data_IF_757431977847
#
_entry.id   IF_757431977847
#
_cell.length_a   1.000
_cell.length_b   1.000
_cell.length_c   1.000
_cell.angle_alpha   90.00
_cell.angle_beta   90.00
_cell.angle_gamma   90.00
#
_symmetry.space_group_name_H-M   'P 1'
#
loop_
_entity.id
_entity.type
_entity.pdbx_description
1 polymer ?
#
# COMPACT_ATOMS: atom_id res chain seq x y z
N UNK A 1 -12.08 19.93 -23.87
CA UNK A 1 -10.58 19.23 -23.22
C UNK A 1 -11.38 18.50 -21.85
N UNK A 2 -12.21 18.17 -21.74
CA UNK A 2 -12.75 17.78 -20.62
C UNK A 2 -13.28 16.35 -20.76
N UNK A 3 -13.58 15.23 -22.29
CA UNK A 3 -14.57 14.28 -22.06
C UNK A 3 -13.03 13.68 -22.54
N UNK A 4 -11.84 13.76 -22.69
CA UNK A 4 -10.90 12.69 -23.40
C UNK A 4 -10.13 12.51 -22.29
N UNK A 5 -10.05 13.32 -20.88
CA UNK A 5 -9.28 12.18 -19.47
C UNK A 5 -10.14 11.71 -19.19
N UNK A 6 -11.77 11.88 -19.21
CA UNK A 6 -12.78 11.06 -18.65
C UNK A 6 -12.77 9.69 -19.24
N UNK A 7 -12.39 9.23 -20.53
CA UNK A 7 -12.27 8.21 -21.76
C UNK A 7 -10.96 7.68 -21.37
N UNK A 8 -10.03 8.26 -21.64
CA UNK A 8 -8.65 7.53 -21.26
C UNK A 8 -8.50 7.05 -19.35
N UNK A 9 -9.28 7.71 -18.80
CA UNK A 9 -9.32 7.02 -17.04
C UNK A 9 -10.15 5.58 -17.25
N UNK A 10 -11.49 5.71 -18.35
CA UNK A 10 -11.94 4.29 -18.30
C UNK A 10 -11.52 3.15 -18.99
N UNK A 11 -10.87 3.98 -20.18
CA UNK A 11 -10.11 2.49 -20.82
C UNK A 11 -8.66 1.93 -20.13
N UNK A 12 -7.99 2.90 -18.70
CA UNK A 12 -7.20 2.37 -18.19
C UNK A 12 -7.17 1.25 -17.53
N UNK A 13 -6.07 0.24 -17.54
CA UNK A 13 -6.99 -0.68 -16.90
C UNK A 13 -5.34 -1.18 -15.92
N UNK A 14 -5.68 -1.18 -14.48
CA UNK A 14 -5.32 -1.39 -13.25
C UNK A 14 -3.83 -2.69 -13.60
N UNK A 15 -2.38 -2.47 -13.72
CA UNK A 15 -1.48 -3.23 -13.81
C UNK A 15 -0.96 -4.63 -12.58
N UNK A 16 -2.33 -4.08 -11.78
CA UNK A 16 -2.03 -4.72 -10.24
C UNK A 16 -2.22 -6.59 -10.50
N UNK A 17 -2.17 -7.49 -9.59
CA UNK A 17 -2.26 -8.64 -9.14
C UNK A 17 -2.66 -9.02 -7.86
N UNK A 18 -3.38 -10.09 -7.68
CA UNK A 18 -4.06 -10.09 -6.40
C UNK A 18 -2.45 -10.93 -5.73
N UNK A 19 -2.86 -10.33 -4.19
CA UNK A 19 -1.27 -10.91 -3.74
C UNK A 19 -0.68 -9.08 -3.96
N UNK A 20 -0.63 -8.62 -4.80
CA UNK A 20 0.08 -7.41 -4.62
C UNK A 20 -0.08 -6.74 -3.38
N UNK A 21 1.30 -5.93 -2.57
CA UNK A 21 1.33 -5.33 -1.46
C UNK A 21 1.37 -3.79 -1.92
N UNK A 22 0.68 -2.99 -1.26
CA UNK A 22 0.71 -1.42 -1.31
C UNK A 22 1.18 -1.15 -0.20
N UNK A 23 2.01 0.20 -0.42
CA UNK A 23 2.36 0.78 1.22
C UNK A 23 2.21 2.27 1.32
N UNK A 24 1.10 2.92 2.15
CA UNK A 24 1.21 3.98 2.69
C UNK A 24 2.04 4.15 3.83
N UNK A 25 1.91 6.11 3.60
CA UNK A 25 2.86 6.68 4.35
C UNK A 25 2.42 8.05 4.95
N UNK A 26 1.92 8.01 5.93
CA UNK A 26 1.43 9.49 6.53
C UNK A 26 1.74 9.86 7.82
N UNK A 27 1.66 10.86 8.24
CA UNK A 27 2.34 11.32 9.70
C UNK A 27 2.60 12.99 9.52
N UNK A 28 2.08 13.33 10.68
CA UNK A 28 2.53 14.98 10.84
C UNK A 28 4.08 14.90 11.70
N UNK A 29 3.84 14.17 12.59
CA UNK A 29 5.05 14.03 13.84
C UNK A 29 5.40 12.48 13.63
N UNK A 30 4.79 11.60 13.97
CA UNK A 30 5.68 10.72 13.73
C UNK A 30 5.39 9.77 12.14
N UNK A 31 6.08 8.97 11.28
CA UNK A 31 5.77 8.67 10.31
C UNK A 31 5.26 7.45 10.15
N UNK A 32 3.61 7.37 10.61
CA UNK A 32 2.93 6.21 10.23
C UNK A 32 3.45 5.15 8.70
N UNK A 33 3.82 4.38 8.62
CA UNK A 33 3.83 3.54 7.80
C UNK A 33 2.45 2.38 7.72
N UNK A 34 1.54 1.73 7.01
CA UNK A 34 0.85 0.81 6.55
C UNK A 34 0.95 0.16 5.15
N UNK A 35 0.48 -0.64 5.58
CA UNK A 35 0.61 -2.13 4.33
C UNK A 35 -0.39 -2.69 3.71
N UNK A 36 -0.82 -2.58 2.59
CA UNK A 36 -2.11 -3.24 2.38
C UNK A 36 -2.14 -4.23 1.31
N UNK A 37 -2.67 -5.69 1.70
CA UNK A 37 -2.40 -6.34 0.47
C UNK A 37 -3.77 -6.43 -0.93
N UNK A 38 -3.69 -6.29 -2.29
CA UNK A 38 -4.52 -6.63 -2.84
C UNK A 38 -5.24 -8.21 -2.55
N UNK A 39 -6.66 -8.25 -2.48
CA UNK A 39 -7.43 -9.46 -2.14
C UNK A 39 -8.22 -9.82 -3.32
N UNK A 40 -8.68 -9.01 -3.72
CA UNK A 40 -9.59 -9.02 -4.80
C UNK A 40 -9.04 -7.75 -6.01
N UNK A 41 -9.45 -8.00 -7.02
CA UNK A 41 -9.60 -6.72 -8.35
C UNK A 41 -10.72 -7.01 -9.37
N UNK A 42 -11.67 -5.70 -9.35
CA UNK A 42 -12.66 -6.11 -10.58
C UNK A 42 -12.34 -4.78 -11.25
N UNK A 43 -12.03 -5.30 -12.54
CA UNK A 43 -12.01 -3.81 -13.09
C UNK A 43 -10.74 -3.18 -12.55
N UNK A 44 -11.37 -1.54 -12.02
CA UNK A 44 -11.06 -0.89 -11.40
C UNK A 44 -10.80 -0.69 -9.95
N UNK A 45 -11.59 -1.49 -9.67
CA UNK A 45 -12.13 -1.60 -8.12
C UNK A 45 -11.08 -2.47 -7.20
N UNK A 46 -9.84 -2.40 -6.22
CA UNK A 46 -9.46 -3.31 -5.65
C UNK A 46 -10.18 -3.49 -4.63
N UNK A 47 -10.59 -4.73 -3.70
CA UNK A 47 -10.86 -4.69 -2.48
C UNK A 47 -8.94 -5.05 -1.97
N UNK A 48 -8.55 -3.94 -0.37
CA UNK A 48 -7.53 -3.99 -0.13
C UNK A 48 -7.65 -4.72 1.74
N UNK A 49 -6.92 -5.29 2.21
CA UNK A 49 -6.81 -5.94 3.73
C UNK A 49 -5.57 -4.57 3.93
N UNK A 50 -5.28 -4.31 5.35
CA UNK A 50 -4.28 -4.15 6.31
C UNK A 50 -3.55 -5.10 6.20
N UNK A 51 -2.39 -5.02 6.04
CA UNK A 51 -1.21 -6.39 7.16
C UNK A 51 -0.91 -5.59 8.02
N UNK A 52 -1.07 -6.83 9.18
CA UNK A 52 0.02 -6.39 10.16
C UNK A 52 1.58 -6.53 9.69
N UNK A 53 2.00 -5.73 10.41
CA UNK A 53 3.41 -5.33 10.43
C UNK A 53 4.31 -5.17 11.32
N UNK A 54 5.51 -5.76 11.21
CA UNK A 54 6.45 -5.54 12.25
C UNK A 54 7.00 -4.52 12.58
N UNK A 55 7.44 -3.71 13.43
CA UNK A 55 7.77 -2.48 13.67
C UNK A 55 9.63 -3.30 14.34
N UNK A 56 10.44 -2.91 13.47
CA UNK A 56 11.77 -2.95 14.34
C UNK A 56 12.35 -1.62 13.96
N UNK A 57 12.64 -1.17 16.05
CA UNK A 57 13.25 -0.14 16.43
C UNK A 57 14.63 -0.07 16.20
N UNK A 58 15.38 0.75 15.23
CA UNK A 58 16.98 0.68 15.09
C UNK A 58 17.70 1.99 15.53
N UNK A 59 17.11 2.55 16.34
CA UNK A 59 17.81 3.78 16.86
C UNK A 59 16.75 4.37 17.88
N UNK A 60 17.09 5.73 18.49
CA UNK A 60 16.43 7.22 18.49
C UNK A 60 15.57 7.47 17.53
N UNK A 61 14.52 7.34 17.93
CA UNK A 61 13.12 7.42 16.59
C UNK A 61 13.33 7.44 15.07
N UNK A 62 13.90 5.99 15.34
CA UNK A 62 13.95 5.54 13.96
C UNK A 62 13.97 3.84 13.52
N UNK A 63 13.20 3.50 12.57
CA UNK A 63 13.29 2.26 12.62
C UNK A 63 12.70 1.65 10.85
N UNK A 64 12.37 -0.01 11.09
CA UNK A 64 11.98 -0.37 9.93
C UNK A 64 10.72 -1.37 10.20
N UNK A 65 9.72 -0.73 9.25
CA UNK A 65 8.67 -1.42 9.30
C UNK A 65 8.19 -3.03 8.40
N UNK A 66 8.42 -4.21 8.44
CA UNK A 66 8.21 -5.02 7.37
C UNK A 66 6.25 -5.39 7.26
N UNK A 67 6.06 -5.72 6.65
CA UNK A 67 4.56 -6.59 6.18
C UNK A 67 4.46 -7.81 6.71
N UNK A 68 3.89 -8.42 7.26
CA UNK A 68 3.41 -9.72 7.58
C UNK A 68 3.06 -10.36 6.74
N UNK A 69 2.76 -10.83 5.33
CA UNK A 69 1.82 -11.13 4.30
C UNK A 69 0.93 -12.45 5.06
N UNK A 70 -0.24 -11.98 4.90
CA UNK A 70 -1.41 -13.36 5.07
C UNK A 70 -2.20 -12.74 7.14
N UNK A 71 -1.01 -12.02 7.38
CA UNK A 71 -1.93 -11.50 8.60
C UNK A 71 -2.72 -10.35 8.79
N UNK A 72 -4.05 -10.02 8.71
CA UNK A 72 -4.78 -9.13 8.36
C UNK A 72 -5.06 -8.43 10.08
N UNK A 73 -4.86 -7.27 10.23
CA UNK A 73 -5.59 -6.36 11.16
C UNK A 73 -6.72 -5.83 11.21
N UNK A 74 -7.45 -5.60 10.16
CA UNK A 74 -8.57 -4.71 9.69
C UNK A 74 -9.74 -5.40 8.63
N UNK A 75 -10.71 -4.76 8.76
CA UNK A 75 -11.77 -5.31 7.74
C UNK A 75 -11.34 -4.86 6.49
N UNK A 76 -11.49 -5.78 4.95
CA UNK A 76 -10.70 -5.70 3.79
C UNK A 76 -11.87 -4.16 3.26
N UNK A 77 -11.16 -3.42 2.64
CA UNK A 77 -11.12 -1.88 2.16
C UNK A 77 -11.39 -1.70 0.80
N UNK A 78 -12.71 -1.18 0.45
CA UNK A 78 -12.80 -1.21 -1.55
C UNK A 78 -12.64 0.25 -1.80
N UNK A 79 -11.57 0.04 -2.44
CA UNK A 79 -10.67 1.62 -3.12
C UNK A 79 -10.66 1.04 -4.89
N UNK A 80 -10.52 2.32 -5.46
CA UNK A 80 -10.44 2.87 -6.78
C UNK A 80 -9.05 2.49 -7.03
N UNK A 81 -8.74 1.62 -7.88
CA UNK A 81 -7.45 1.97 -8.46
C UNK A 81 -7.10 3.54 -9.26
N UNK A 82 -6.30 3.96 -9.04
CA UNK A 82 -5.76 5.28 -9.94
C UNK A 82 -4.68 4.86 -10.49
N UNK A 83 -3.99 6.28 -11.28
CA UNK A 83 -2.78 5.93 -12.37
C UNK A 83 -1.69 5.30 -11.51
N UNK A 84 -1.25 5.97 -10.10
CA UNK A 84 0.09 6.04 -9.08
C UNK A 84 -0.83 4.83 -7.97
N UNK A 85 -1.69 4.23 -7.61
CA UNK A 85 -1.89 3.22 -6.51
C UNK A 85 -3.43 3.41 -6.25
N UNK A 86 -3.91 3.44 -5.07
CA UNK A 86 -4.66 2.97 -4.37
C UNK A 86 -5.17 4.31 -3.85
N UNK A 87 -6.27 5.17 -3.91
CA UNK A 87 -6.71 5.82 -2.85
C UNK A 87 -7.41 5.58 -1.27
N UNK A 88 -6.71 5.37 -0.39
CA UNK A 88 -6.97 5.01 1.07
C UNK A 88 -7.80 6.56 1.41
N UNK A 89 -7.51 7.42 1.72
CA UNK A 89 -8.32 8.40 1.93
C UNK A 89 -7.59 10.10 1.13
N UNK A 90 -8.63 11.00 1.47
CA UNK A 90 -8.71 12.25 1.33
C UNK A 90 -6.96 12.57 0.89
N UNK A 91 -6.02 12.26 1.84
CA UNK A 91 -4.68 12.92 1.83
C UNK A 91 -3.56 11.39 1.94
N UNK A 92 -4.05 10.15 1.73
CA UNK A 92 -3.24 9.26 1.39
C UNK A 92 -3.37 8.04 0.69
N UNK A 93 -2.62 8.02 -0.33
CA UNK A 93 -2.40 6.94 -1.76
C UNK A 93 -1.10 6.22 -1.07
N UNK A 94 -1.94 4.82 -1.10
CA UNK A 94 -0.78 3.50 -1.28
C UNK A 94 -0.06 3.01 -2.19
N UNK A 95 0.99 3.29 -2.70
CA UNK A 95 1.30 2.92 -3.54
C UNK A 95 2.08 1.56 -3.43
N UNK A 96 2.29 1.16 -4.81
CA UNK A 96 3.14 -0.12 -4.95
C UNK A 96 4.30 -0.58 -4.13
N UNK A 97 4.37 -1.76 -3.30
CA UNK A 97 5.68 -1.61 -2.27
C UNK A 97 6.76 -2.54 -3.28
N UNK A 98 8.09 -2.30 -3.09
CA UNK A 98 9.03 -2.99 -3.73
C UNK A 98 9.03 -4.37 -3.08
N UNK A 99 8.37 -5.40 -3.64
CA UNK A 99 8.18 -6.79 -3.08
C UNK A 99 9.76 -7.27 -3.68
N UNK A 100 10.73 -7.86 -3.11
CA UNK A 100 11.51 -8.60 -3.32
C UNK A 100 11.09 -10.22 -2.89
N UNK A 101 10.98 -10.92 -3.49
CA UNK A 101 11.37 -13.18 -3.24
C UNK A 101 12.34 -13.53 -2.35
N UNK A 102 12.51 -13.51 -1.25
CA UNK A 102 13.65 -14.34 -0.14
C UNK A 102 13.01 -15.33 -0.21
N UNK A 103 13.44 -16.48 -0.53
CA UNK A 103 13.73 -18.29 -0.37
C UNK A 103 11.89 -18.13 -0.84
N UNK A 104 11.28 -17.85 -1.78
CA UNK A 104 9.33 -18.60 -2.14
C UNK A 104 8.70 -17.10 -1.37
N UNK A 105 9.34 -16.95 -0.16
CA UNK A 105 8.78 -15.65 0.86
C UNK A 105 8.73 -14.41 -0.24
N UNK A 106 7.34 -14.07 -0.20
CA UNK A 106 7.39 -12.44 -0.79
C UNK A 106 7.67 -11.27 0.52
N UNK A 107 9.35 -11.14 0.58
CA UNK A 107 9.66 -9.79 1.44
C UNK A 107 9.35 -8.72 0.83
N UNK A 108 8.90 -7.89 1.60
CA UNK A 108 8.50 -6.64 1.18
C UNK A 108 9.53 -5.26 1.50
N UNK A 109 10.74 -4.90 0.67
CA UNK A 109 11.61 -3.49 1.45
C UNK A 109 11.13 -3.03 2.51
N UNK A 110 12.06 -3.19 3.74
CA UNK A 110 11.66 -2.87 4.86
C UNK A 110 11.35 -0.98 4.61
N UNK A 111 10.28 -0.65 4.91
CA UNK A 111 10.31 0.71 4.97
C UNK A 111 10.87 1.54 6.14
N UNK A 112 11.34 2.45 5.74
CA UNK A 112 12.49 2.71 6.62
C UNK A 112 10.94 4.73 7.45
N UNK A 113 11.35 4.40 8.39
CA UNK A 113 10.36 5.65 9.14
C UNK A 113 10.96 6.42 10.05
N UNK A 114 10.61 7.72 10.30
CA UNK A 114 11.43 8.62 10.88
C UNK A 114 10.37 9.43 11.66
N UNK A 115 10.65 9.94 13.14
CA UNK A 115 9.66 10.73 14.19
C UNK A 115 10.89 11.67 14.40
N UNK A 116 10.15 13.05 13.83
CA UNK A 116 10.86 14.24 14.64
C UNK A 116 9.96 14.29 16.29
N UNK A 117 11.52 14.69 17.30
CA UNK A 117 10.54 14.83 18.17
C UNK A 117 10.49 16.49 18.91
#
# INVERSE_FOLDING_TARGET
MVQDRREARKAWVPPYKIGDIFRTCWGYDQTNVEFFELVALRGKTGVLRELKQERVEEGWARGKCVPLPGEYICEPIRRQCREHGFKISSCQIAYPAAVETVAGVRVVKPASWTAYA
#
